data_IF_493027413704
#
_entry.id   IF_493027413704
#
_cell.length_a   1.000
_cell.length_b   1.000
_cell.length_c   1.000
_cell.angle_alpha   90.00
_cell.angle_beta   90.00
_cell.angle_gamma   90.00
#
_symmetry.space_group_name_H-M   'P 1'
#
loop_
_entity.id
_entity.type
_entity.pdbx_description
1 polymer ?
#
# COMPACT_ATOMS: atom_id res chain seq x y z
N UNK A 1 -2.61 -20.60 21.39
CA UNK A 1 -2.32 -19.85 20.86
C UNK A 1 -2.60 -20.20 19.48
N UNK A 2 -2.94 -21.95 19.15
CA UNK A 2 -3.25 -21.91 17.44
C UNK A 2 -5.19 -22.61 17.58
N UNK A 3 -5.49 -22.38 18.46
CA UNK A 3 -6.92 -22.83 18.70
C UNK A 3 -7.78 -21.50 18.73
N UNK A 4 -7.17 -20.25 18.21
CA UNK A 4 -7.77 -18.77 18.48
C UNK A 4 -9.07 -19.02 17.17
N UNK A 5 -8.29 -19.15 15.38
CA UNK A 5 -8.56 -19.30 14.63
C UNK A 5 -9.93 -20.38 13.90
N UNK A 6 -9.37 -21.30 14.53
CA UNK A 6 -10.21 -22.66 14.83
C UNK A 6 -11.71 -22.13 15.15
N UNK A 7 -11.57 -21.58 16.28
CA UNK A 7 -13.27 -21.44 17.52
C UNK A 7 -13.93 -20.17 16.82
N UNK A 8 -13.06 -19.07 15.93
CA UNK A 8 -13.86 -18.10 15.47
C UNK A 8 -14.00 -18.71 14.49
N UNK A 9 -13.82 -19.27 13.36
CA UNK A 9 -14.31 -20.31 12.41
C UNK A 9 -15.75 -20.82 13.13
N UNK A 10 -15.86 -21.69 13.83
CA UNK A 10 -17.04 -22.28 14.05
C UNK A 10 -18.05 -21.39 14.66
N UNK A 11 -17.80 -20.42 15.60
CA UNK A 11 -18.74 -19.14 15.89
C UNK A 11 -19.31 -18.57 14.73
N UNK A 12 -18.53 -18.32 13.73
CA UNK A 12 -18.49 -17.32 12.56
C UNK A 12 -19.86 -18.41 11.50
N UNK A 13 -19.59 -19.68 11.45
CA UNK A 13 -20.23 -21.07 10.81
C UNK A 13 -21.40 -20.70 11.69
N UNK A 14 -21.82 -20.92 13.03
CA UNK A 14 -22.72 -20.50 13.63
C UNK A 14 -23.37 -19.45 13.91
N UNK A 15 -22.75 -17.85 13.53
CA UNK A 15 -23.62 -17.01 13.23
C UNK A 15 -24.40 -16.79 11.95
N UNK A 16 -23.49 -17.46 11.04
CA UNK A 16 -23.97 -17.74 9.68
C UNK A 16 -25.38 -18.15 9.48
N UNK A 17 -25.52 -19.39 10.22
CA UNK A 17 -26.84 -20.29 10.65
C UNK A 17 -27.51 -19.20 10.90
N UNK A 18 -27.67 -18.81 12.06
CA UNK A 18 -28.75 -17.97 12.70
C UNK A 18 -28.84 -16.55 12.44
N UNK A 19 -28.07 -16.08 11.03
CA UNK A 19 -28.98 -15.24 10.03
C UNK A 19 -29.37 -15.60 8.65
N UNK A 20 -29.23 -16.36 8.48
CA UNK A 20 -30.34 -17.32 7.56
C UNK A 20 -31.28 -17.88 8.17
N UNK A 21 -31.74 -17.93 9.36
CA UNK A 21 -32.98 -18.77 9.85
C UNK A 21 -33.64 -17.30 9.76
N UNK A 22 -33.14 -15.86 10.89
CA UNK A 22 -33.91 -14.87 10.47
C UNK A 22 -33.74 -14.39 9.14
N UNK A 23 -33.67 -14.48 8.30
CA UNK A 23 -33.53 -13.78 6.95
C UNK A 23 -33.00 -12.30 6.90
N UNK A 24 -31.75 -12.07 8.22
CA UNK A 24 -31.41 -11.36 8.18
C UNK A 24 -30.25 -10.80 7.17
N UNK A 25 -30.55 -10.10 6.13
CA UNK A 25 -29.56 -10.16 4.92
C UNK A 25 -28.39 -9.18 5.65
N UNK A 26 -28.10 -8.85 6.44
CA UNK A 26 -27.13 -7.48 6.64
C UNK A 26 -26.26 -8.69 7.31
N UNK A 27 -26.59 -9.25 8.66
CA UNK A 27 -26.08 -10.13 9.34
C UNK A 27 -25.17 -10.94 8.33
N UNK A 28 -26.00 -11.69 7.57
CA UNK A 28 -25.52 -12.67 6.55
C UNK A 28 -24.35 -12.03 5.97
N UNK A 29 -24.24 -10.59 5.30
CA UNK A 29 -23.49 -10.57 4.07
C UNK A 29 -21.62 -9.97 4.73
N UNK A 30 -22.47 -9.15 6.59
CA UNK A 30 -21.08 -9.18 7.39
C UNK A 30 -20.47 -10.22 7.83
N UNK A 31 -21.27 -11.55 8.32
CA UNK A 31 -20.46 -12.81 8.64
C UNK A 31 -19.84 -13.22 7.11
N UNK A 32 -20.19 -13.44 6.22
CA UNK A 32 -19.56 -13.59 4.98
C UNK A 32 -18.35 -12.99 4.92
N UNK A 33 -17.96 -11.29 4.99
CA UNK A 33 -17.02 -10.82 5.14
C UNK A 33 -16.31 -11.23 6.12
N UNK A 34 -16.04 -11.31 7.53
CA UNK A 34 -15.56 -11.83 7.77
C UNK A 34 -14.85 -12.82 8.02
N UNK A 35 -15.83 -14.59 7.45
CA UNK A 35 -15.09 -15.49 7.33
C UNK A 35 -14.42 -15.44 6.06
N UNK A 36 -14.26 -14.49 5.15
CA UNK A 36 -13.58 -14.23 4.04
C UNK A 36 -12.10 -13.60 4.50
N UNK A 37 -12.33 -12.13 5.20
CA UNK A 37 -11.38 -11.59 6.15
C UNK A 37 -10.11 -12.93 6.55
N UNK A 38 -10.86 -13.78 7.77
CA UNK A 38 -10.26 -15.10 8.24
C UNK A 38 -9.52 -16.23 7.56
N UNK A 39 -10.37 -16.31 5.97
CA UNK A 39 -9.92 -17.27 5.22
C UNK A 39 -8.25 -16.53 4.86
N UNK A 40 -8.70 -15.64 4.53
CA UNK A 40 -7.14 -14.77 3.74
C UNK A 40 -6.27 -14.58 4.80
N UNK A 41 -6.23 -14.61 6.14
CA UNK A 41 -5.75 -14.37 6.93
C UNK A 41 -4.91 -15.84 7.21
N UNK A 42 -5.51 -16.53 6.96
CA UNK A 42 -5.05 -18.01 7.05
C UNK A 42 -4.41 -18.52 5.96
N UNK A 43 -4.43 -17.66 4.89
CA UNK A 43 -3.51 -17.86 3.72
C UNK A 43 -4.76 -18.73 3.02
N UNK A 44 -5.91 -18.84 3.10
CA UNK A 44 -7.26 -19.62 2.66
C UNK A 44 -7.30 -19.03 0.86
N UNK A 45 -6.74 -18.91 0.24
CA UNK A 45 -6.83 -17.41 -0.92
C UNK A 45 -8.04 -17.81 -1.69
N UNK A 46 -8.09 -19.22 -2.15
CA UNK A 46 -9.44 -19.79 -2.56
C UNK A 46 -10.87 -19.87 -2.21
N UNK A 47 -10.79 -20.04 -0.61
CA UNK A 47 -11.72 -20.25 -0.04
C UNK A 47 -12.63 -18.80 0.24
N UNK A 48 -11.34 -17.33 0.69
CA UNK A 48 -11.78 -15.84 0.65
C UNK A 48 -11.82 -15.14 -0.38
N UNK A 49 -11.46 -15.90 -1.77
CA UNK A 49 -12.10 -15.51 -3.22
C UNK A 49 -13.34 -15.93 -3.12
N UNK A 50 -13.93 -17.01 -2.84
CA UNK A 50 -15.26 -17.54 -2.83
C UNK A 50 -16.02 -16.60 -2.27
N UNK A 51 -15.84 -16.48 -0.70
CA UNK A 51 -16.84 -15.42 0.58
C UNK A 51 -16.74 -14.33 0.11
N UNK A 52 -15.73 -13.73 -0.50
CA UNK A 52 -15.67 -12.25 -0.94
C UNK A 52 -16.65 -12.13 -2.42
N UNK A 53 -16.95 -13.11 -3.17
CA UNK A 53 -17.72 -13.15 -4.42
C UNK A 53 -19.11 -13.27 -4.16
N UNK A 54 -19.26 -13.98 -2.83
CA UNK A 54 -20.20 -14.53 -2.06
C UNK A 54 -21.10 -12.84 -1.67
N UNK A 55 -20.22 -12.36 -0.81
CA UNK A 55 -20.52 -11.28 -0.04
C UNK A 55 -21.02 -9.88 -0.84
N UNK A 56 -20.42 -9.93 -2.22
CA UNK A 56 -20.40 -8.88 -3.64
C UNK A 56 -21.92 -9.19 -3.93
N UNK A 57 -21.76 -10.30 -4.30
CA UNK A 57 -23.36 -10.75 -4.78
C UNK A 57 -24.24 -10.50 -4.04
N UNK A 58 -24.33 -10.88 -2.57
CA UNK A 58 -25.18 -10.17 -1.54
C UNK A 58 -25.73 -8.85 -1.65
N UNK A 59 -24.81 -8.31 -1.52
CA UNK A 59 -24.54 -6.46 -1.39
C UNK A 59 -25.28 -5.90 -2.45
N UNK A 60 -24.96 -6.59 -4.09
CA UNK A 60 -25.21 -6.21 -5.31
C UNK A 60 -27.00 -6.55 -5.54
N UNK A 61 -26.90 -7.76 -5.06
CA UNK A 61 -28.63 -8.02 -5.05
C UNK A 61 -29.47 -7.25 -3.95
N UNK A 62 -28.92 -7.08 -3.12
CA UNK A 62 -29.59 -5.89 -2.20
C UNK A 62 -29.46 -4.56 -2.71
N UNK A 63 -29.38 -4.14 -4.17
CA UNK A 63 -29.72 -2.89 -4.29
C UNK A 63 -28.48 -2.05 -4.47
N UNK A 64 -26.96 -2.61 -3.88
CA UNK A 64 -26.07 -1.88 -3.68
C UNK A 64 -25.45 -1.34 -5.22
N UNK A 65 -24.91 0.15 -5.06
CA UNK A 65 -24.22 0.15 -6.56
C UNK A 65 -22.79 -0.03 -6.51
N UNK A 66 -22.41 -0.60 -7.98
CA UNK A 66 -20.84 -0.68 -7.96
C UNK A 66 -19.90 0.22 -7.72
N UNK A 67 -20.15 1.67 -7.29
CA UNK A 67 -19.76 2.98 -7.18
C UNK A 67 -19.63 2.73 -5.48
N UNK A 68 -20.37 2.04 -4.71
CA UNK A 68 -20.52 2.11 -3.17
C UNK A 68 -19.19 1.60 -2.64
N UNK A 69 -18.25 2.82 -1.48
CA UNK A 69 -17.18 2.08 -0.83
C UNK A 69 -16.93 0.51 -0.75
N UNK A 70 -18.07 0.57 0.24
CA UNK A 70 -18.28 -1.12 0.26
C UNK A 70 -17.82 -2.16 -0.37
N UNK A 71 -18.27 -1.72 -1.99
CA UNK A 71 -18.46 -2.70 -3.03
C UNK A 71 -17.01 -2.61 -3.41
N UNK A 72 -16.35 -1.36 -3.67
CA UNK A 72 -15.04 -0.84 -3.69
C UNK A 72 -13.85 -1.35 -3.05
N UNK A 73 -14.21 -1.41 -1.57
CA UNK A 73 -13.34 -2.15 -0.44
C UNK A 73 -13.17 -4.03 -0.91
N UNK A 74 -14.54 -4.41 -1.23
CA UNK A 74 -14.26 -5.58 -1.42
C UNK A 74 -13.45 -6.31 -2.67
N UNK A 75 -13.78 -5.00 -3.71
CA UNK A 75 -13.06 -5.18 -4.99
C UNK A 75 -11.37 -5.23 -4.79
N UNK A 76 -10.93 -3.90 -3.73
CA UNK A 76 -9.72 -3.89 -3.20
C UNK A 76 -9.32 -5.95 -2.57
N UNK A 77 -10.41 -5.85 -1.91
CA UNK A 77 -9.66 -7.42 -1.44
C UNK A 77 -9.88 -8.37 -1.93
N UNK A 78 -10.18 -8.47 -3.10
CA UNK A 78 -10.15 -9.77 -4.57
C UNK A 78 -8.93 -9.02 -5.20
N UNK A 79 -8.68 -7.90 -5.19
CA UNK A 79 -7.43 -7.67 -5.96
C UNK A 79 -6.24 -8.36 -5.62
N UNK A 80 -6.30 -7.95 -3.77
CA UNK A 80 -5.08 -8.40 -3.32
C UNK A 80 -4.74 -9.77 -2.96
N UNK A 81 -5.99 -10.49 -3.11
CA UNK A 81 -6.35 -12.12 -3.38
C UNK A 81 -5.53 -12.66 -5.27
N UNK A 82 -6.22 -11.87 -5.80
CA UNK A 82 -5.33 -12.01 -6.91
C UNK A 82 -3.95 -11.72 -7.35
N UNK A 83 -3.25 -10.72 -6.56
CA UNK A 83 -1.75 -10.51 -7.00
C UNK A 83 -1.43 -10.77 -5.97
N UNK A 84 -2.00 -11.79 -4.66
CA UNK A 84 -1.13 -13.24 -4.08
C UNK A 84 -0.86 -14.62 -4.48
N UNK A 85 -2.10 -14.45 -5.38
CA UNK A 85 -2.16 -15.76 -6.64
C UNK A 85 -1.71 -15.88 -7.80
N UNK A 86 -0.41 -14.65 -7.60
CA UNK A 86 0.27 -14.46 -8.93
C UNK A 86 -0.96 -14.03 -10.09
N UNK A 87 -2.21 -14.25 -10.32
CA UNK A 87 -2.87 -13.86 -11.06
C UNK A 87 -2.78 -11.98 -11.77
N UNK A 88 -1.62 -11.84 -12.53
CA UNK A 88 -1.24 -10.05 -12.84
C UNK A 88 -2.41 -9.77 -13.31
N UNK A 89 -3.08 -10.36 -14.27
CA UNK A 89 -3.91 -9.36 -15.03
C UNK A 89 -5.07 -8.88 -14.32
N UNK A 90 -5.87 -9.93 -13.11
CA UNK A 90 -6.69 -9.67 -12.60
C UNK A 90 -6.83 -8.94 -11.38
N UNK A 91 -5.09 -9.01 -10.65
CA UNK A 91 -4.66 -7.68 -9.87
C UNK A 91 -4.94 -6.28 -10.17
N UNK A 92 -4.08 -5.89 -11.42
CA UNK A 92 -4.04 -5.17 -12.03
C UNK A 92 -5.48 -4.48 -11.86
N UNK A 93 -6.12 -4.87 -12.60
CA UNK A 93 -7.34 -4.73 -13.58
C UNK A 93 -8.29 -4.43 -12.28
N UNK A 94 -8.69 -5.10 -11.15
CA UNK A 94 -8.98 -4.68 -9.98
C UNK A 94 -8.39 -3.24 -9.46
N UNK A 95 -7.43 -3.39 -9.23
CA UNK A 95 -7.00 -2.11 -8.56
C UNK A 95 -7.24 -1.09 -9.64
N UNK A 96 -7.02 -0.77 -11.14
CA UNK A 96 -7.20 0.13 -12.06
C UNK A 96 -9.01 0.24 -11.92
N UNK A 97 -9.56 -0.36 -11.75
CA UNK A 97 -11.15 -0.58 -11.29
C UNK A 97 -11.28 0.43 -9.92
N UNK A 98 -10.96 -0.13 -8.96
CA UNK A 98 -10.74 0.48 -7.68
C UNK A 98 -10.84 1.99 -7.36
N UNK A 99 -9.06 2.43 -8.16
CA UNK A 99 -8.95 3.55 -8.32
C UNK A 99 -9.38 4.77 -9.18
N UNK A 100 -9.83 4.43 -10.35
CA UNK A 100 -10.30 5.22 -11.28
C UNK A 100 -12.14 5.47 -10.92
N UNK A 101 -12.52 3.87 -10.34
CA UNK A 101 -14.09 4.53 -9.72
C UNK A 101 -13.99 5.95 -8.64
N UNK A 102 -12.82 4.97 -7.80
CA UNK A 102 -12.91 6.78 -6.59
C UNK A 102 -12.38 7.96 -7.23
N UNK A 103 -11.72 7.87 -8.03
CA UNK A 103 -11.33 9.22 -8.43
C UNK A 103 -12.61 9.99 -9.26
N UNK A 104 -13.12 8.96 -9.89
CA UNK A 104 -14.30 9.70 -10.87
C UNK A 104 -15.76 9.68 -9.75
N UNK A 105 -15.61 9.19 -8.56
CA UNK A 105 -17.05 9.38 -7.14
C UNK A 105 -16.20 11.21 -7.23
N UNK A 106 -14.94 10.93 -6.45
CA UNK A 106 -14.45 12.43 -5.94
C UNK A 106 -14.80 13.69 -6.75
N UNK A 107 -14.53 13.45 -8.12
CA UNK A 107 -14.08 14.58 -9.18
C UNK A 107 -15.88 15.08 -9.26
N UNK A 108 -17.19 13.70 -9.18
CA UNK A 108 -18.32 14.31 -9.07
C UNK A 108 -18.39 15.09 -8.10
N UNK A 109 -18.07 14.59 -6.66
CA UNK A 109 -18.44 15.08 -5.50
C UNK A 109 -18.19 16.45 -5.44
N UNK A 110 -16.76 16.75 -5.69
CA UNK A 110 -16.33 18.14 -5.87
C UNK A 110 -16.83 19.37 -6.50
N UNK A 111 -17.72 18.85 -7.64
CA UNK A 111 -18.54 19.78 -8.64
C UNK A 111 -20.04 19.85 -7.93
N UNK A 112 -20.22 19.11 -6.77
CA UNK A 112 -21.30 19.29 -6.22
C UNK A 112 -21.58 20.32 -5.19
N UNK A 113 -20.11 19.65 -4.47
CA UNK A 113 -19.88 20.51 -2.57
C UNK A 113 -19.54 21.88 -2.98
N UNK A 114 -20.23 22.42 -1.59
CA UNK A 114 -19.53 23.72 -1.19
C UNK A 114 -18.26 23.30 -0.39
N UNK A 115 -17.19 24.16 -0.10
CA UNK A 115 -16.52 24.22 0.79
C UNK A 115 -15.91 23.04 1.90
N UNK A 116 -16.85 21.98 1.99
CA UNK A 116 -16.76 21.48 3.26
C UNK A 116 -16.93 20.38 3.14
N UNK A 117 -15.68 19.78 3.50
CA UNK A 117 -15.46 17.97 3.49
C UNK A 117 -16.30 17.31 4.19
N UNK A 118 -17.32 16.15 4.04
CA UNK A 118 -17.81 15.53 4.61
C UNK A 118 -17.41 14.62 4.77
N UNK A 119 -17.97 13.67 6.13
CA UNK A 119 -17.19 12.25 6.77
C UNK A 119 -17.60 11.37 5.90
N UNK A 120 -18.40 11.18 4.74
CA UNK A 120 -17.79 10.26 3.86
C UNK A 120 -17.48 10.72 2.41
N UNK A 121 -17.30 11.46 2.20
CA UNK A 121 -16.12 12.31 1.40
C UNK A 121 -15.12 11.95 2.01
N UNK A 122 -14.26 12.21 3.54
CA UNK A 122 -13.47 11.81 3.59
C UNK A 122 -12.95 10.46 3.49
N UNK A 123 -13.79 9.71 3.63
CA UNK A 123 -13.49 8.05 3.89
C UNK A 123 -13.33 7.35 2.07
N UNK A 124 -14.28 8.14 1.50
CA UNK A 124 -13.96 7.82 0.29
C UNK A 124 -12.77 8.35 -0.54
N UNK A 125 -12.08 9.51 0.27
CA UNK A 125 -10.62 9.77 -0.20
C UNK A 125 -9.77 8.42 0.45
N UNK A 126 -9.74 7.92 1.96
CA UNK A 126 -8.75 7.01 2.43
C UNK A 126 -8.91 6.06 1.45
N UNK A 127 -10.36 5.51 1.48
CA UNK A 127 -10.72 4.45 0.78
C UNK A 127 -9.57 4.01 -0.50
N UNK A 128 -9.61 5.63 -1.12
CA UNK A 128 -8.33 5.98 -2.38
C UNK A 128 -6.86 5.69 -1.79
N UNK A 129 -6.92 6.10 -1.31
CA UNK A 129 -5.51 6.35 -0.11
C UNK A 129 -5.08 4.64 -0.39
N UNK A 130 -5.96 3.86 0.15
CA UNK A 130 -5.71 2.45 0.77
C UNK A 130 -5.53 1.07 -0.80
N UNK A 131 -6.18 2.18 -1.73
CA UNK A 131 -6.18 1.24 -3.10
C UNK A 131 -5.00 1.64 -3.80
N UNK A 132 -4.57 2.95 -3.30
CA UNK A 132 -2.85 3.37 -3.97
C UNK A 132 -2.00 2.75 -3.72
N UNK A 133 -1.99 2.57 -2.11
CA UNK A 133 -1.32 2.18 -1.37
C UNK A 133 -0.65 0.46 -1.76
N UNK A 134 -2.12 -0.73 -1.99
CA UNK A 134 -2.02 -1.75 -2.03
C UNK A 134 -1.49 -1.64 -3.60
N UNK A 135 -2.12 -0.88 -4.26
CA UNK A 135 -1.54 -0.87 -6.06
C UNK A 135 0.24 -0.57 -5.73
N UNK A 136 0.85 -0.08 -5.11
CA UNK A 136 2.01 0.59 -4.98
C UNK A 136 3.16 -0.54 -4.53
N UNK A 137 2.48 -1.08 -3.67
CA UNK A 137 3.20 -2.58 -2.91
C UNK A 137 2.79 -3.48 -4.14
N UNK A 138 1.92 -3.94 -4.57
CA UNK A 138 1.73 -4.96 -6.15
C UNK A 138 3.07 -4.13 -6.82
N UNK A 139 3.05 -2.97 -7.61
CA UNK A 139 4.41 -2.56 -8.25
C UNK A 139 5.33 -2.71 -8.23
N UNK A 140 5.88 -1.82 -6.91
CA UNK A 140 7.16 -2.49 -6.18
C UNK A 140 7.77 -3.97 -6.01
N UNK A 141 6.75 -4.82 -5.79
CA UNK A 141 7.11 -6.25 -6.02
C UNK A 141 7.19 -7.18 -7.26
N UNK A 142 6.44 -6.42 -8.00
CA UNK A 142 6.66 -6.37 -10.17
C UNK A 142 8.00 -5.58 -10.15
N UNK A 143 8.56 -4.56 -9.20
CA UNK A 143 9.49 -4.31 -9.83
C UNK A 143 9.95 -2.92 -10.69
N UNK A 144 8.15 -2.52 -10.79
CA UNK A 144 8.16 -1.17 -11.66
C UNK A 144 7.93 -0.13 -10.36
N UNK A 145 9.21 0.45 -10.29
CA UNK A 145 9.65 1.33 -9.43
C UNK A 145 9.26 2.81 -9.59
N UNK A 146 8.75 3.20 -10.52
CA UNK A 146 8.55 4.50 -10.99
C UNK A 146 7.12 4.56 -10.84
N UNK A 147 6.41 3.62 -11.37
CA UNK A 147 4.84 3.86 -11.04
C UNK A 147 4.56 3.31 -9.36
N UNK A 148 5.05 2.38 -8.87
CA UNK A 148 5.26 2.55 -7.20
C UNK A 148 5.18 3.61 -6.73
N UNK A 149 6.36 4.44 -6.94
CA UNK A 149 6.59 5.86 -6.59
C UNK A 149 5.19 6.48 -6.31
N UNK A 150 4.78 6.92 -7.75
CA UNK A 150 3.85 7.66 -8.19
C UNK A 150 2.67 7.63 -7.24
N UNK A 151 1.92 5.92 -7.04
CA UNK A 151 1.12 5.82 -6.43
C UNK A 151 1.24 6.02 -4.70
N UNK A 152 2.65 5.72 -4.47
CA UNK A 152 3.04 6.08 -3.04
C UNK A 152 2.63 7.95 -2.65
N UNK A 153 3.13 8.31 -3.60
CA UNK A 153 3.59 9.69 -3.46
C UNK A 153 1.94 10.49 -3.45
N UNK A 154 0.91 9.64 -4.44
CA UNK A 154 -0.48 10.32 -4.40
C UNK A 154 -1.61 9.58 -2.85
N UNK A 155 -1.01 8.36 -2.64
CA UNK A 155 -1.08 8.06 -1.20
C UNK A 155 -1.11 8.83 -0.19
N UNK A 156 0.18 9.12 -0.02
CA UNK A 156 0.97 10.35 0.95
C UNK A 156 0.32 11.41 0.98
N UNK A 157 0.03 12.36 -0.16
CA UNK A 157 -0.69 13.49 -0.48
C UNK A 157 -2.01 13.11 0.84
N UNK A 158 -3.36 12.36 -0.02
CA UNK A 158 -4.18 11.71 0.57
C UNK A 158 -4.23 11.81 2.21
N UNK A 159 -3.30 10.80 2.93
CA UNK A 159 -3.62 10.85 4.12
C UNK A 159 -3.15 11.47 4.70
N UNK A 160 -1.91 12.81 4.38
CA UNK A 160 -1.69 13.96 5.48
C UNK A 160 -2.36 14.96 5.22
N UNK A 161 -3.61 14.82 4.22
CA UNK A 161 -4.42 15.72 3.77
C UNK A 161 -5.62 15.21 5.05
N UNK A 162 -6.05 14.10 5.01
CA UNK A 162 -7.14 13.91 5.69
C UNK A 162 -6.45 13.88 7.13
N UNK A 163 -5.36 12.49 7.47
CA UNK A 163 -5.29 12.30 8.81
C UNK A 163 -4.05 13.44 9.64
N UNK A 164 -3.29 14.17 8.53
CA UNK A 164 -2.00 14.49 9.21
C UNK A 164 -1.28 13.72 9.28
N UNK A 165 0.21 13.84 9.25
CA UNK A 165 1.18 13.96 8.86
C UNK A 165 1.73 13.08 10.45
N UNK A 166 1.34 13.05 11.11
CA UNK A 166 1.15 12.09 12.34
C UNK A 166 0.57 10.94 12.58
N UNK A 167 -0.06 10.61 11.62
CA UNK A 167 -1.14 9.86 12.06
C UNK A 167 -0.30 7.98 11.37
N UNK A 168 -0.77 7.28 12.30
CA UNK A 168 0.45 5.92 11.95
C UNK A 168 0.64 5.28 10.57
N UNK A 169 -0.65 5.32 10.00
CA UNK A 169 -0.97 5.19 8.31
C UNK A 169 0.11 5.86 7.37
N UNK A 170 -0.05 7.20 7.96
CA UNK A 170 1.42 8.68 6.98
C UNK A 170 2.45 8.08 6.90
N UNK A 171 3.07 7.66 7.98
CA UNK A 171 4.59 7.28 8.56
C UNK A 171 4.58 6.12 7.94
N UNK A 172 3.83 5.04 7.64
CA UNK A 172 4.11 4.00 7.10
C UNK A 172 4.44 4.14 5.23
N UNK A 173 3.36 5.19 5.45
CA UNK A 173 3.64 5.45 3.66
C UNK A 173 4.69 6.26 3.63
N UNK A 174 5.11 6.83 4.32
CA UNK A 174 6.49 7.95 4.06
C UNK A 174 7.68 6.82 4.38
N UNK A 175 7.68 5.83 4.99
CA UNK A 175 8.70 4.45 5.25
C UNK A 175 8.74 3.59 3.64
N UNK A 176 7.64 3.42 2.84
CA UNK A 176 7.73 2.63 1.86
C UNK A 176 7.68 3.27 0.67
N UNK A 177 7.49 4.52 0.84
CA UNK A 177 8.16 5.48 -0.15
C UNK A 177 9.10 5.52 -0.16
N UNK A 178 10.08 5.94 1.18
CA UNK A 178 11.49 6.33 0.91
C UNK A 178 12.14 4.66 0.44
N UNK A 179 11.35 3.39 0.62
CA UNK A 179 12.08 2.18 0.73
C UNK A 179 12.07 2.01 -1.08
N UNK A 180 11.26 2.90 -1.89
CA UNK A 180 10.86 2.95 -3.09
C UNK A 180 12.33 3.53 -3.98
N UNK A 181 11.78 4.62 -3.51
CA UNK A 181 12.85 5.56 -3.94
C UNK A 181 14.34 5.42 -3.52
N UNK A 182 14.94 4.58 -2.27
CA UNK A 182 15.85 3.55 -2.27
C UNK A 182 16.51 2.74 -3.50
N UNK A 183 15.57 1.58 -3.21
CA UNK A 183 15.09 1.10 -4.52
C UNK A 183 15.68 1.47 -5.93
N UNK A 184 15.20 2.56 -6.42
CA UNK A 184 15.36 3.45 -8.00
C UNK A 184 17.08 3.98 -7.68
N UNK A 185 17.51 4.01 -6.58
CA UNK A 185 19.08 4.79 -6.44
C UNK A 185 18.80 6.22 -5.78
N UNK A 186 17.61 6.77 -5.45
CA UNK A 186 17.57 8.31 -5.32
C UNK A 186 17.77 8.05 -3.70
N UNK A 187 18.87 8.00 -3.50
CA UNK A 187 19.48 7.71 -2.28
C UNK A 187 19.46 8.91 -0.61
N UNK A 188 19.19 10.17 -1.40
CA UNK A 188 19.20 11.39 -1.15
C UNK A 188 17.67 11.58 -0.43
N UNK A 189 16.74 11.56 -1.25
CA UNK A 189 15.57 11.56 -1.68
C UNK A 189 14.59 10.86 -0.33
N UNK A 190 15.17 9.15 -0.33
CA UNK A 190 14.93 8.32 0.57
C UNK A 190 15.04 8.42 1.78
N UNK A 191 16.69 8.67 2.19
CA UNK A 191 16.81 9.72 3.38
C UNK A 191 16.25 10.73 3.98
N UNK A 192 15.67 11.43 3.26
CA UNK A 192 14.51 12.99 3.67
C UNK A 192 13.59 12.13 4.36
N UNK A 193 13.05 11.47 3.39
CA UNK A 193 11.50 11.01 3.85
C UNK A 193 11.64 9.81 4.91
N UNK A 194 12.64 8.96 4.71
CA UNK A 194 12.90 7.90 5.93
C UNK A 194 13.21 8.58 7.07
N UNK A 195 14.31 9.88 7.21
CA UNK A 195 14.55 10.40 8.46
C UNK A 195 12.90 10.68 9.47
N UNK A 196 12.75 11.66 8.26
CA UNK A 196 11.25 12.52 8.70
C UNK A 196 10.39 10.98 9.31
N UNK A 197 10.00 10.04 9.06
CA UNK A 197 9.24 9.09 9.43
C UNK A 197 9.71 8.40 10.70
N UNK A 198 11.03 8.30 10.85
CA UNK A 198 11.46 7.74 11.85
C UNK A 198 11.57 9.19 12.99
N UNK A 199 11.29 10.18 12.91
CA UNK A 199 11.10 10.88 13.78
C UNK A 199 9.89 11.18 14.55
N UNK A 200 8.81 10.98 13.44
CA UNK A 200 7.61 11.07 13.66
C UNK A 200 6.91 9.56 14.67
N UNK A 201 7.53 8.65 13.92
CA UNK A 201 7.24 7.19 14.46
C UNK A 201 8.08 7.24 16.14
N UNK A 202 8.95 7.80 16.40
CA UNK A 202 9.43 8.12 17.29
C UNK A 202 8.27 8.83 19.07
N UNK A 203 8.07 9.96 18.05
CA UNK A 203 6.94 11.25 18.52
C UNK A 203 5.64 10.40 19.21
N UNK A 204 4.72 9.15 18.01
CA UNK A 204 3.79 8.80 18.38
C UNK A 204 4.43 7.44 19.32
N UNK A 205 5.61 6.91 19.59
CA UNK A 205 5.32 5.77 20.02
C UNK A 205 5.10 4.47 19.00
N UNK A 206 5.28 4.68 17.46
CA UNK A 206 4.39 3.84 16.59
C UNK A 206 5.16 2.66 16.62
N UNK A 207 4.04 1.22 16.74
CA UNK A 207 4.22 -0.35 17.11
C UNK A 207 5.46 -0.57 16.33
N UNK A 208 5.45 -0.20 14.93
CA UNK A 208 6.68 -0.30 13.78
C UNK A 208 7.67 0.40 13.92
N UNK A 209 8.22 1.21 15.01
CA UNK A 209 9.16 1.87 15.04
C UNK A 209 10.57 1.24 14.65
N UNK A 210 10.56 0.18 14.58
CA UNK A 210 11.62 -1.09 14.64
C UNK A 210 11.86 -1.03 13.25
N UNK A 211 10.54 -1.40 12.56
CA UNK A 211 11.02 -1.45 11.18
C UNK A 211 11.24 0.12 10.12
N UNK A 212 11.11 0.92 10.78
CA UNK A 212 11.50 2.03 10.52
C UNK A 212 12.82 2.40 10.28
N UNK A 213 13.28 2.30 12.00
CA UNK A 213 14.33 2.37 12.11
C UNK A 213 15.61 1.29 10.98
N UNK A 214 15.26 0.18 11.10
CA UNK A 214 15.97 -0.82 10.56
C UNK A 214 16.29 -0.27 8.94
N UNK A 215 14.66 0.00 8.44
CA UNK A 215 14.50 0.63 6.72
C UNK A 215 16.01 1.85 6.51
N UNK A 216 16.17 2.77 7.87
CA UNK A 216 16.50 4.16 7.82
C UNK A 216 18.38 3.27 7.77
N UNK A 217 18.67 2.81 8.79
CA UNK A 217 20.15 1.96 8.30
C UNK A 217 20.18 1.67 7.27
N UNK A 218 19.39 1.08 6.49
CA UNK A 218 19.66 0.73 5.11
C UNK A 218 19.73 1.36 4.09
N UNK A 219 19.52 2.54 4.43
CA UNK A 219 18.99 3.55 3.64
C UNK A 219 20.62 4.38 3.74
N UNK A 220 20.77 4.73 4.86
CA UNK A 220 22.38 5.42 5.45
C UNK A 220 23.21 4.31 4.76
N UNK A 221 23.57 3.13 4.94
CA UNK A 221 24.68 2.04 4.27
C UNK A 221 24.90 2.26 2.95
N UNK A 222 23.03 2.21 2.21
CA UNK A 222 23.53 2.69 0.81
C UNK A 222 24.11 3.61 0.16
N UNK A 223 23.48 4.92 0.78
CA UNK A 223 24.20 6.31 0.64
C UNK A 223 25.53 6.31 0.66
N UNK A 224 25.64 5.79 1.98
CA UNK A 224 27.69 5.65 2.26
C UNK A 224 28.53 4.84 1.45
N UNK A 225 27.78 3.33 0.60
CA UNK A 225 28.79 2.94 0.04
C UNK A 225 28.34 4.05 -1.54
N UNK A 226 27.73 3.83 -1.54
CA UNK A 226 28.05 4.77 -3.37
C UNK A 226 28.90 6.63 -3.21
N UNK A 227 29.05 7.10 -2.21
CA UNK A 227 29.91 8.20 -1.78
C UNK A 227 30.97 7.71 -2.00
N UNK A 228 31.22 6.46 -1.07
CA UNK A 228 32.39 5.79 -1.06
C UNK A 228 32.94 5.88 -2.71
N UNK A 229 32.19 5.12 -3.27
CA UNK A 229 32.60 4.47 -4.43
C UNK A 229 32.97 5.94 -5.88
N UNK A 230 32.09 6.95 -5.05
CA UNK A 230 32.30 8.59 -5.89
C UNK A 230 33.76 9.11 -5.61
N UNK A 231 34.16 9.01 -3.85
CA UNK A 231 34.99 9.29 -4.24
C UNK A 231 36.83 8.99 -5.18
N UNK A 232 36.50 7.40 -4.54
CA UNK A 232 37.50 6.56 -5.19
C UNK A 232 37.38 6.82 -6.61
N UNK A 233 36.61 6.81 -7.43
CA UNK A 233 36.87 7.45 -8.82
C UNK A 233 37.56 9.07 -9.08
N UNK A 234 36.68 9.89 -8.06
CA UNK A 234 37.71 11.18 -8.47
C UNK A 234 38.85 10.86 -8.22
N UNK A 235 39.31 10.43 -7.00
CA UNK A 235 40.90 10.01 -6.86
C UNK A 235 41.53 9.64 -7.71
N UNK A 236 40.85 8.69 -8.36
CA UNK A 236 41.54 7.30 -9.38
C UNK A 236 41.99 8.61 -10.71
N UNK A 237 40.41 9.63 -10.95
CA UNK A 237 40.65 10.56 -12.35
C UNK A 237 41.84 11.52 -11.95
N UNK A 238 41.69 11.98 -10.64
CA UNK A 238 42.53 12.99 -10.30
C UNK A 238 43.88 12.29 -10.58
N UNK A 239 44.49 11.13 -10.32
CA UNK A 239 45.49 10.97 -10.00
C UNK A 239 46.53 10.53 -11.89
N UNK A 240 45.39 10.40 -13.05
CA UNK A 240 45.64 10.19 -14.14
C UNK A 240 45.77 10.93 -14.63
N UNK A 241 45.05 12.44 -14.09
CA UNK A 241 45.55 13.93 -14.69
C UNK A 241 46.81 14.57 -13.95
N UNK A 242 47.25 13.80 -13.15
CA UNK A 242 48.58 14.22 -12.43
C UNK A 242 49.98 13.56 -13.17
N UNK A 243 49.12 12.37 -13.97
CA UNK A 243 50.76 11.50 -14.70
C UNK A 243 51.38 12.52 -15.65
N UNK A 244 52.58 12.68 -15.60
CA UNK A 244 53.64 13.42 -16.18
C UNK A 244 53.20 12.89 -17.97
N UNK A 245 53.08 13.88 -18.58
CA UNK A 245 52.78 13.08 -20.26
C UNK A 245 54.04 12.49 -21.13
N UNK A 246 55.11 12.17 -20.24
CA UNK A 246 56.16 11.27 -20.65
C UNK A 246 54.95 9.36 -20.16
N UNK A 247 54.52 9.31 -19.59
CA UNK A 247 53.80 8.38 -19.33
C UNK A 247 52.46 8.26 -20.31
N UNK A 248 52.07 7.05 -20.82
CA UNK A 248 51.52 6.60 -22.21
C UNK A 248 50.00 6.15 -21.37
N UNK A 249 49.04 7.77 -21.73
CA UNK A 249 48.03 7.20 -20.93
C UNK A 249 47.04 5.94 -21.27
N UNK A 250 46.57 5.19 -20.65
CA UNK A 250 45.54 4.27 -21.34
C UNK A 250 44.71 5.18 -21.68
N UNK A 251 43.53 4.27 -22.94
CA UNK A 251 42.60 4.86 -23.27
C UNK A 251 41.08 5.52 -21.90
N UNK A 252 40.58 6.11 -22.11
CA UNK A 252 39.54 6.35 -21.19
C UNK A 252 37.97 5.11 -21.27
N UNK A 253 37.96 5.13 -20.33
CA UNK A 253 37.15 3.69 -20.36
C UNK A 253 35.49 4.26 -20.47
#
# INVERSE_FOLDING_TARGET
>A
MKDEPEAAELILHDALRLAYESDNRKAITYTYDLMANLAFIRGQLENAEQLFKATMSYLLGGGMKQEDNAIIEISLKLANIYAAQNKQEFALAGYEFCISTLEGKIEREKELAEDIMSEETANTYLLLGMCLDSCARYLLFSKQLSQAQRMYEKALQICQEIQGERHPQTIVLMSDLATTLDAQGHFDDAYIYMQRASDLAREINHPELHMVLSNLAAILIHRDIVLARLDLQLRSQTQYLLLPASVSRPPPL
#
